data_IF_392697112266
#
_entry.id   IF_392697112266
#
_cell.length_a   1.000
_cell.length_b   1.000
_cell.length_c   1.000
_cell.angle_alpha   90.00
_cell.angle_beta   90.00
_cell.angle_gamma   90.00
#
_symmetry.space_group_name_H-M   'P 1'
#
loop_
_entity.id
_entity.type
_entity.pdbx_description
1 polymer ?
#
# COMPACT_ATOMS: atom_id res chain seq x y z
N UNK A 1 24.90 -76.03 99.38
CA UNK A 1 25.74 -76.09 98.19
C UNK A 1 24.40 -75.77 97.07
N UNK A 2 25.01 -75.57 95.90
CA UNK A 2 24.18 -75.05 95.03
C UNK A 2 22.98 -73.66 95.24
N UNK A 3 23.60 -72.87 94.69
CA UNK A 3 22.42 -72.16 93.36
C UNK A 3 23.84 -70.78 93.11
N UNK A 4 24.22 -70.48 92.42
CA UNK A 4 24.68 -69.21 91.56
C UNK A 4 24.83 -69.79 89.86
N UNK A 5 23.80 -69.41 89.21
CA UNK A 5 24.26 -69.71 87.77
C UNK A 5 22.69 -69.18 86.76
N UNK A 6 22.50 -67.40 87.26
CA UNK A 6 20.91 -67.34 86.22
C UNK A 6 21.18 -65.89 86.49
N UNK A 7 22.17 -65.01 86.54
CA UNK A 7 21.79 -64.02 86.23
C UNK A 7 22.67 -63.27 85.10
N UNK A 8 23.33 -64.06 84.61
CA UNK A 8 24.20 -63.18 83.72
C UNK A 8 23.42 -63.28 82.10
N UNK A 9 22.48 -64.20 81.70
CA UNK A 9 21.98 -64.67 80.33
C UNK A 9 21.01 -63.63 80.32
N UNK A 10 20.26 -62.81 81.26
CA UNK A 10 19.27 -61.78 81.24
C UNK A 10 19.76 -60.65 80.76
N UNK A 11 21.30 -60.25 81.34
CA UNK A 11 22.10 -59.03 80.96
C UNK A 11 21.96 -59.23 79.69
N UNK A 12 22.73 -60.11 79.40
CA UNK A 12 22.97 -59.69 77.79
C UNK A 12 22.38 -59.54 76.48
N UNK A 13 20.92 -60.27 76.58
CA UNK A 13 19.76 -60.16 76.15
C UNK A 13 19.64 -58.66 75.82
N UNK A 14 19.24 -58.01 76.77
CA UNK A 14 19.13 -56.66 76.98
C UNK A 14 19.99 -55.46 76.32
N UNK A 15 20.78 -55.80 76.44
CA UNK A 15 22.03 -55.41 75.69
C UNK A 15 21.95 -55.70 74.02
N UNK A 16 21.66 -56.70 73.72
CA UNK A 16 21.39 -57.36 72.31
C UNK A 16 20.35 -56.45 71.53
N UNK A 17 18.95 -56.46 72.28
CA UNK A 17 17.86 -55.49 72.08
C UNK A 17 18.14 -54.06 72.34
N UNK A 18 18.78 -53.51 73.01
CA UNK A 18 19.18 -52.21 72.46
C UNK A 18 20.05 -51.87 71.93
N UNK A 19 20.47 -52.55 71.57
CA UNK A 19 21.91 -52.52 69.86
C UNK A 19 21.43 -52.66 68.80
N UNK A 20 20.34 -53.89 69.04
CA UNK A 20 19.90 -53.71 66.69
C UNK A 20 18.67 -52.91 67.00
N UNK A 21 17.65 -52.48 68.56
CA UNK A 21 16.98 -50.60 68.24
C UNK A 21 17.95 -49.85 67.78
N UNK A 22 18.74 -49.21 68.55
CA UNK A 22 19.82 -48.30 68.15
C UNK A 22 20.14 -48.58 66.40
N UNK A 23 20.81 -49.92 66.26
CA UNK A 23 20.95 -49.72 64.58
C UNK A 23 20.00 -49.60 63.46
N UNK A 24 18.69 -50.17 64.09
CA UNK A 24 17.47 -49.92 63.40
C UNK A 24 17.01 -48.61 63.45
N UNK A 25 17.34 -47.60 64.73
CA UNK A 25 16.91 -46.26 64.42
C UNK A 25 18.25 -45.40 63.94
N UNK A 26 18.87 -45.71 63.77
CA UNK A 26 20.12 -45.40 62.89
C UNK A 26 19.89 -45.41 61.56
N UNK A 27 19.41 -46.43 61.00
CA UNK A 27 18.96 -47.41 59.57
C UNK A 27 17.66 -46.21 59.38
N UNK A 28 17.08 -46.18 59.98
CA UNK A 28 15.49 -45.56 59.96
C UNK A 28 16.02 -43.69 59.88
N UNK A 29 16.70 -43.18 60.27
CA UNK A 29 17.28 -42.11 60.73
C UNK A 29 17.75 -41.99 59.16
N UNK A 30 18.90 -42.77 59.00
CA UNK A 30 19.84 -42.48 57.59
C UNK A 30 18.69 -42.76 56.46
N UNK A 31 17.76 -43.41 56.42
CA UNK A 31 17.03 -43.76 54.90
C UNK A 31 16.02 -42.34 54.94
N UNK A 32 15.71 -41.52 56.36
CA UNK A 32 14.76 -40.40 56.37
C UNK A 32 15.85 -39.13 55.87
N UNK A 33 16.93 -39.65 56.15
CA UNK A 33 18.06 -38.43 55.47
C UNK A 33 18.32 -38.51 53.92
N UNK A 34 18.47 -39.84 53.68
CA UNK A 34 18.34 -39.89 52.03
C UNK A 34 17.28 -39.94 51.15
N UNK A 35 16.42 -39.45 51.60
CA UNK A 35 15.21 -38.99 51.43
C UNK A 35 14.61 -37.46 51.07
N UNK A 36 15.77 -36.65 52.03
CA UNK A 36 15.97 -35.29 51.96
C UNK A 36 16.60 -34.61 51.12
N UNK A 37 17.46 -35.55 50.15
CA UNK A 37 18.44 -35.13 49.35
C UNK A 37 18.31 -35.14 47.70
N UNK A 38 17.15 -35.92 47.68
CA UNK A 38 16.59 -36.37 46.36
C UNK A 38 15.42 -35.23 46.15
N UNK A 39 16.10 -33.66 46.39
CA UNK A 39 15.05 -32.92 45.67
C UNK A 39 15.53 -33.21 44.07
N UNK A 40 13.96 -33.24 43.24
CA UNK A 40 14.18 -33.68 41.85
C UNK A 40 14.69 -32.11 41.27
N UNK A 41 16.01 -32.25 40.67
CA UNK A 41 16.29 -31.29 39.81
C UNK A 41 15.38 -30.37 38.61
N UNK A 42 14.77 -29.42 38.37
CA UNK A 42 14.33 -29.28 37.41
C UNK A 42 14.99 -29.09 36.35
N UNK A 43 14.65 -29.99 35.54
CA UNK A 43 15.49 -29.78 33.63
C UNK A 43 14.88 -29.04 32.77
N UNK A 44 15.52 -28.18 32.47
CA UNK A 44 15.07 -27.69 31.08
C UNK A 44 15.99 -28.06 30.02
N UNK A 45 15.71 -28.67 29.24
CA UNK A 45 15.80 -29.13 27.65
C UNK A 45 15.39 -28.32 26.50
N UNK A 46 16.79 -27.78 25.61
CA UNK A 46 16.40 -26.14 25.02
C UNK A 46 16.24 -27.08 23.48
N UNK A 47 15.23 -26.93 22.83
CA UNK A 47 15.64 -27.00 21.36
C UNK A 47 16.57 -26.63 20.29
N UNK A 48 16.81 -27.13 19.46
CA UNK A 48 17.70 -26.64 18.09
C UNK A 48 17.22 -25.92 17.81
N UNK A 49 16.33 -26.12 17.15
CA UNK A 49 15.11 -25.42 15.94
C UNK A 49 13.28 -25.49 16.80
N UNK A 50 12.83 -23.72 16.78
CA UNK A 50 11.95 -23.48 17.38
C UNK A 50 11.37 -22.60 16.42
N UNK A 51 10.09 -22.77 15.91
CA UNK A 51 9.29 -21.82 15.38
C UNK A 51 8.55 -21.51 16.32
N UNK A 52 7.80 -20.26 16.28
CA UNK A 52 6.93 -19.16 17.40
C UNK A 52 6.39 -18.34 16.33
N UNK A 53 4.91 -17.89 16.83
CA UNK A 53 4.64 -16.92 16.24
C UNK A 53 4.13 -15.69 16.71
N UNK A 54 4.24 -15.90 18.31
CA UNK A 54 4.38 -14.63 18.77
C UNK A 54 5.24 -13.04 18.75
N UNK A 55 5.26 -12.44 19.34
CA UNK A 55 6.32 -11.38 19.27
C UNK A 55 7.52 -11.29 20.05
N UNK A 56 7.35 -11.68 21.14
CA UNK A 56 8.56 -12.26 22.12
C UNK A 56 8.87 -13.65 22.06
N UNK A 57 9.92 -14.34 22.45
CA UNK A 57 10.33 -15.40 22.69
C UNK A 57 10.44 -15.89 24.15
N UNK A 58 9.60 -16.63 24.61
CA UNK A 58 9.53 -17.02 25.73
C UNK A 58 10.72 -18.40 26.24
N UNK A 59 10.91 -18.73 26.74
CA UNK A 59 11.19 -19.77 27.31
C UNK A 59 10.62 -21.23 27.65
N UNK A 60 9.61 -20.95 27.55
CA UNK A 60 8.67 -22.27 27.69
C UNK A 60 8.43 -22.50 26.18
N UNK A 61 8.73 -21.73 25.29
CA UNK A 61 8.25 -22.23 23.40
C UNK A 61 10.13 -22.92 23.25
N UNK A 62 10.96 -22.38 23.75
CA UNK A 62 12.52 -22.58 23.56
C UNK A 62 12.58 -24.24 23.71
N UNK A 63 12.39 -24.33 25.31
CA UNK A 63 12.52 -25.74 26.03
C UNK A 63 11.45 -26.73 27.01
N UNK A 64 11.56 -27.55 26.32
CA UNK A 64 11.00 -28.68 27.36
C UNK A 64 11.62 -28.67 29.18
N UNK A 65 10.43 -28.27 30.07
CA UNK A 65 10.74 -28.14 31.36
C UNK A 65 9.74 -28.80 32.18
N UNK A 66 10.86 -29.74 32.73
CA UNK A 66 10.78 -30.93 33.75
C UNK A 66 10.88 -30.97 35.59
N UNK A 67 10.13 -31.01 35.55
CA UNK A 67 10.57 -30.81 37.69
C UNK A 67 9.54 -31.32 38.08
N UNK A 68 10.08 -31.09 39.68
CA UNK A 68 8.37 -31.66 40.47
C UNK A 68 7.97 -29.94 41.42
N UNK A 69 8.39 -28.70 41.48
CA UNK A 69 7.66 -27.47 41.20
C UNK A 69 6.97 -27.41 40.06
N UNK A 70 6.42 -27.29 40.51
CA UNK A 70 4.90 -26.50 39.12
C UNK A 70 4.38 -25.31 39.26
N UNK A 71 5.10 -24.28 40.07
CA UNK A 71 5.10 -23.01 40.41
C UNK A 71 6.34 -22.58 39.88
N UNK A 72 7.82 -23.17 40.03
CA UNK A 72 8.91 -23.14 39.25
C UNK A 72 9.00 -23.46 37.76
N UNK A 73 7.76 -23.97 37.37
CA UNK A 73 8.06 -24.44 35.75
C UNK A 73 7.17 -23.74 35.47
N UNK A 74 5.88 -22.92 35.85
CA UNK A 74 5.21 -21.98 35.16
C UNK A 74 6.14 -20.39 34.94
N UNK A 75 6.96 -20.10 36.12
CA UNK A 75 7.60 -18.98 35.78
C UNK A 75 8.58 -19.11 34.87
N UNK A 76 9.20 -20.49 35.09
CA UNK A 76 10.47 -20.15 33.62
C UNK A 76 10.19 -20.47 32.43
N UNK A 77 8.94 -21.05 32.21
CA UNK A 77 8.25 -21.08 31.09
C UNK A 77 7.61 -19.25 30.55
N UNK A 78 7.31 -18.31 31.21
CA UNK A 78 7.18 -16.88 31.17
C UNK A 78 8.59 -16.22 31.06
N UNK A 79 9.59 -16.67 31.48
CA UNK A 79 10.78 -15.79 31.15
C UNK A 79 10.80 -15.44 29.67
N UNK A 80 11.17 -14.22 29.50
CA UNK A 80 11.08 -13.68 28.04
C UNK A 80 12.55 -13.75 28.16
N UNK A 81 13.18 -14.48 26.73
CA UNK A 81 14.20 -14.56 25.99
C UNK A 81 14.60 -13.49 25.69
N UNK A 82 13.75 -13.13 24.78
CA UNK A 82 14.06 -12.05 23.57
C UNK A 82 12.79 -11.63 22.86
N UNK A 83 12.65 -11.06 21.86
CA UNK A 83 12.29 -10.12 20.66
C UNK A 83 12.26 -11.17 19.85
N UNK A 84 11.05 -11.79 19.11
CA UNK A 84 10.75 -12.58 17.69
C UNK A 84 11.69 -11.89 16.36
N UNK A 85 12.19 -12.53 15.65
CA UNK A 85 12.87 -12.34 14.56
C UNK A 85 11.36 -12.06 13.71
N UNK A 86 11.85 -11.08 12.33
CA UNK A 86 10.41 -10.46 11.69
C UNK A 86 10.00 -11.75 10.96
N UNK A 87 8.28 -11.54 10.77
CA UNK A 87 7.89 -12.83 9.92
C UNK A 87 8.87 -13.59 8.45
N UNK A 88 8.98 -14.81 8.73
CA UNK A 88 9.62 -15.58 7.63
C UNK A 88 10.92 -15.53 8.39
N UNK A 89 11.57 -15.00 9.16
CA UNK A 89 12.80 -15.08 9.57
C UNK A 89 13.57 -15.35 10.43
N UNK A 90 14.76 -16.19 10.73
CA UNK A 90 14.98 -16.39 11.73
C UNK A 90 16.17 -15.85 12.57
N UNK A 91 16.29 -16.17 13.71
CA UNK A 91 17.32 -15.82 14.94
C UNK A 91 18.13 -16.92 15.71
N UNK A 92 19.64 -16.59 15.30
CA UNK A 92 20.29 -17.90 16.76
C UNK A 92 20.52 -16.85 17.43
N UNK A 93 20.69 -17.89 19.00
CA UNK A 93 20.52 -17.80 20.04
C UNK A 93 21.87 -18.75 20.73
N UNK A 94 22.83 -18.05 20.92
CA UNK A 94 24.25 -19.02 21.79
C UNK A 94 24.02 -19.22 23.32
N UNK A 95 24.20 -20.51 23.72
CA UNK A 95 24.15 -21.03 25.13
C UNK A 95 24.29 -19.97 26.42
N UNK A 96 25.63 -19.58 26.07
CA UNK A 96 25.62 -18.51 26.95
C UNK A 96 24.78 -17.21 27.27
N UNK A 97 24.16 -16.86 25.91
CA UNK A 97 22.85 -16.17 25.75
C UNK A 97 22.02 -16.15 26.77
N UNK A 98 21.88 -17.67 26.99
CA UNK A 98 20.47 -18.20 27.21
C UNK A 98 21.19 -18.07 28.79
N UNK A 99 22.29 -18.72 29.08
CA UNK A 99 22.35 -18.59 30.37
C UNK A 99 22.53 -16.90 31.23
N UNK A 100 22.88 -16.23 30.60
CA UNK A 100 22.96 -14.81 30.92
C UNK A 100 21.33 -14.37 31.24
N UNK A 101 20.54 -15.07 30.48
CA UNK A 101 18.73 -14.49 30.72
C UNK A 101 18.49 -15.17 31.78
N UNK A 102 18.48 -16.50 31.60
CA UNK A 102 18.53 -17.04 33.20
C UNK A 102 18.66 -16.70 34.46
N UNK A 103 19.84 -16.06 34.54
CA UNK A 103 20.45 -15.45 35.66
C UNK A 103 20.15 -14.11 35.65
N UNK A 104 19.62 -13.08 34.85
CA UNK A 104 19.30 -11.78 34.94
C UNK A 104 17.49 -11.98 35.31
N UNK A 105 16.86 -13.14 35.21
CA UNK A 105 15.96 -13.59 35.69
C UNK A 105 15.97 -13.80 37.10
N UNK A 106 17.07 -13.63 38.37
CA UNK A 106 17.59 -14.54 39.21
C UNK A 106 16.98 -15.74 39.09
N UNK A 107 17.37 -16.72 38.25
CA UNK A 107 17.33 -18.22 38.71
C UNK A 107 18.87 -18.72 38.62
N UNK A 108 18.75 -19.80 39.54
CA UNK A 108 20.45 -20.36 39.79
C UNK A 108 20.16 -21.38 39.02
N UNK A 109 21.31 -21.67 38.39
CA UNK A 109 21.76 -22.53 37.32
C UNK A 109 22.36 -23.74 37.98
N UNK A 110 22.94 -23.55 39.80
CA UNK A 110 22.88 -24.58 40.14
C UNK A 110 21.76 -25.32 40.72
N UNK A 111 20.54 -25.19 41.02
CA UNK A 111 19.46 -25.68 41.12
C UNK A 111 18.75 -26.30 39.88
N UNK A 112 18.96 -26.07 39.00
CA UNK A 112 18.16 -26.50 37.53
C UNK A 112 19.26 -26.95 36.55
N UNK A 113 19.35 -28.06 36.09
CA UNK A 113 19.59 -29.07 34.98
C UNK A 113 19.51 -28.25 33.48
N UNK A 114 20.36 -27.49 32.76
CA UNK A 114 20.25 -26.87 31.46
C UNK A 114 20.97 -27.73 30.16
N UNK A 115 20.26 -28.35 29.61
CA UNK A 115 20.66 -29.01 28.34
C UNK A 115 20.40 -28.13 27.48
N UNK A 116 21.31 -27.37 26.69
CA UNK A 116 21.23 -26.60 25.72
C UNK A 116 21.96 -27.10 24.64
N UNK A 117 21.52 -26.93 23.13
CA UNK A 117 22.72 -26.97 21.84
C UNK A 117 23.25 -25.65 22.22
N UNK A 118 24.76 -25.72 20.98
CA UNK A 118 25.45 -24.91 20.99
C UNK A 118 25.18 -23.40 20.43
N UNK A 119 24.00 -23.81 19.63
CA UNK A 119 23.01 -22.73 18.66
C UNK A 119 21.39 -23.12 19.03
N UNK A 120 21.23 -21.95 19.32
CA UNK A 120 19.11 -22.17 19.05
C UNK A 120 18.79 -21.24 18.09
N UNK A 121 18.08 -21.72 16.68
CA UNK A 121 17.59 -21.61 15.76
C UNK A 121 16.09 -21.00 16.02
N UNK A 122 15.42 -19.81 16.14
CA UNK A 122 14.63 -19.38 16.47
C UNK A 122 13.81 -18.92 14.78
N UNK A 123 12.79 -19.15 14.58
CA UNK A 123 11.85 -18.64 13.04
C UNK A 123 10.44 -18.55 13.82
N UNK A 124 10.43 -17.31 12.89
CA UNK A 124 8.92 -17.11 13.16
C UNK A 124 8.33 -17.39 11.62
N UNK A 125 7.02 -18.37 12.15
CA UNK A 125 5.62 -18.61 11.12
C UNK A 125 5.59 -17.13 10.70
N UNK A 126 5.12 -17.00 9.52
CA UNK A 126 4.35 -16.36 8.32
C UNK A 126 3.16 -17.35 7.22
N UNK A 127 2.94 -15.92 6.74
CA UNK A 127 2.06 -16.16 5.90
C UNK A 127 2.88 -15.74 4.90
N UNK A 128 2.79 -16.04 3.35
CA UNK A 128 3.30 -15.30 2.38
C UNK A 128 2.32 -15.27 1.04
N UNK A 129 2.01 -14.47 0.55
CA UNK A 129 0.87 -13.68 0.03
C UNK A 129 2.23 -13.18 -1.75
N UNK A 130 1.55 -14.47 -2.74
CA UNK A 130 2.14 -14.41 -3.87
C UNK A 130 1.61 -13.50 -5.12
N UNK A 131 2.78 -12.95 -5.55
CA UNK A 131 2.20 -11.93 -6.70
C UNK A 131 1.01 -12.40 -7.13
N UNK A 132 0.90 -13.40 -7.94
CA UNK A 132 -0.28 -13.61 -8.54
C UNK A 132 -1.38 -12.79 -7.45
N UNK A 133 -1.74 -13.15 -6.48
CA UNK A 133 -2.62 -12.74 -5.32
C UNK A 133 -2.91 -11.60 -5.35
N UNK A 134 -1.40 -10.95 -5.23
CA UNK A 134 -1.64 -9.48 -5.34
C UNK A 134 -2.22 -8.57 -6.31
N UNK A 135 -1.56 -9.73 -7.37
CA UNK A 135 -2.15 -8.78 -8.96
C UNK A 135 -3.91 -9.24 -8.86
N UNK A 136 -4.44 -10.37 -8.60
CA UNK A 136 -6.04 -10.42 -8.60
C UNK A 136 -6.51 -9.37 -7.60
N UNK A 137 -6.00 -9.03 -6.38
CA UNK A 137 -6.57 -8.28 -5.28
C UNK A 137 -6.79 -6.39 -6.31
N UNK A 138 -5.46 -6.38 -6.76
CA UNK A 138 -5.17 -4.81 -7.74
C UNK A 138 -6.56 -5.50 -8.48
N UNK A 139 -6.39 -6.21 -9.50
CA UNK A 139 -7.55 -6.14 -10.75
C UNK A 139 -8.75 -6.18 -9.81
N UNK A 140 -9.21 -6.66 -8.89
CA UNK A 140 -10.46 -6.92 -8.52
C UNK A 140 -10.75 -5.30 -7.93
N UNK A 141 -9.85 -4.22 -7.49
CA UNK A 141 -10.07 -3.37 -7.47
C UNK A 141 -10.55 -2.35 -8.02
N UNK A 142 -9.82 -2.54 -9.31
CA UNK A 142 -9.90 -1.91 -10.48
C UNK A 142 -11.00 -2.20 -11.44
N UNK A 143 -11.93 -3.33 -11.48
CA UNK A 143 -13.21 -3.78 -12.21
C UNK A 143 -14.03 -3.02 -11.46
N UNK A 144 -14.03 -2.89 -9.97
CA UNK A 144 -15.11 -2.25 -9.09
C UNK A 144 -15.42 -0.83 -9.10
N UNK A 145 -14.08 -0.21 -9.60
CA UNK A 145 -13.61 1.35 -9.91
C UNK A 145 -13.76 1.91 -10.78
N UNK A 146 -13.75 1.31 -12.10
CA UNK A 146 -13.91 1.44 -12.93
C UNK A 146 -15.01 1.90 -13.56
N UNK A 147 -15.63 2.99 -13.83
CA UNK A 147 -16.88 2.74 -14.39
C UNK A 147 -17.26 2.30 -15.69
N UNK A 148 -18.43 1.18 -15.94
CA UNK A 148 -18.51 0.74 -16.67
C UNK A 148 -19.17 1.14 -17.81
N UNK A 149 -19.93 1.95 -18.01
CA UNK A 149 -19.91 3.01 -19.10
C UNK A 149 -18.41 3.17 -19.91
N UNK A 150 -17.19 3.07 -19.69
CA UNK A 150 -16.28 3.07 -20.37
C UNK A 150 -15.59 1.52 -20.54
N UNK A 151 -16.78 2.00 -21.59
CA UNK A 151 -16.50 -0.02 -22.64
C UNK A 151 -14.69 -0.45 -23.33
N UNK A 152 -14.25 0.89 -23.27
CA UNK A 152 -12.94 0.90 -23.99
C UNK A 152 -11.77 1.38 -23.12
N UNK A 153 -11.82 0.72 -21.73
CA UNK A 153 -10.16 0.77 -20.31
C UNK A 153 -9.93 -0.60 -20.80
N UNK A 154 -8.72 -0.54 -20.75
CA UNK A 154 -7.88 -2.01 -21.08
C UNK A 154 -6.93 -1.66 -19.89
N UNK A 155 -6.51 -2.54 -18.77
CA UNK A 155 -5.53 -2.55 -17.99
C UNK A 155 -4.57 -3.56 -18.80
N UNK A 156 -3.49 -2.54 -19.09
CA UNK A 156 -2.27 -3.11 -20.41
C UNK A 156 -0.74 -3.84 -18.86
N UNK A 157 -0.55 -3.34 -17.88
CA UNK A 157 -0.01 -4.14 -17.20
C UNK A 157 -0.16 -3.14 -15.59
N UNK A 158 0.31 -4.95 -14.64
CA UNK A 158 -0.33 -4.49 -13.48
C UNK A 158 1.34 -4.86 -12.86
N UNK A 159 2.10 -3.89 -11.93
CA UNK A 159 3.58 -4.12 -11.25
C UNK A 159 3.10 -4.27 -9.95
N UNK A 160 3.49 -5.44 -9.11
CA UNK A 160 3.46 -5.79 -7.70
C UNK A 160 4.54 -6.38 -7.22
N UNK A 161 5.28 -6.40 -5.88
CA UNK A 161 5.81 -7.16 -5.77
C UNK A 161 5.57 -9.04 -5.68
N UNK A 162 7.29 -9.44 -5.61
CA UNK A 162 7.43 -11.11 -5.90
C UNK A 162 6.02 -11.73 -4.72
N UNK A 163 6.58 -11.50 -3.69
CA UNK A 163 5.92 -11.82 -2.50
C UNK A 163 5.66 -11.03 -1.27
N UNK A 164 4.11 -10.71 -0.60
CA UNK A 164 4.18 -10.27 0.56
C UNK A 164 4.44 -11.42 2.01
N UNK A 165 5.55 -11.12 2.65
CA UNK A 165 5.38 -11.53 3.86
C UNK A 165 4.73 -11.21 5.07
N UNK A 166 3.83 -11.79 5.78
CA UNK A 166 3.43 -11.28 7.01
C UNK A 166 3.31 -12.26 8.14
N UNK A 167 3.32 -11.61 9.46
CA UNK A 167 2.61 -12.39 10.27
C UNK A 167 1.73 -13.50 10.58
N UNK A 168 1.64 -14.65 10.67
CA UNK A 168 -0.03 -15.68 11.35
C UNK A 168 -0.65 -15.11 11.73
N UNK A 169 -1.96 -15.46 11.43
CA UNK A 169 -3.78 -14.61 11.60
C UNK A 169 -4.17 -14.38 10.77
N UNK A 170 -5.37 -13.98 10.99
CA UNK A 170 -6.53 -13.53 10.72
C UNK A 170 -6.08 -12.07 9.09
N UNK A 171 -5.37 -12.57 8.07
CA UNK A 171 -5.27 -10.91 7.38
C UNK A 171 -6.58 -10.71 6.29
N UNK A 172 -6.47 -9.09 6.60
CA UNK A 172 -7.28 -8.33 6.25
C UNK A 172 -6.61 -7.27 5.19
N UNK A 173 -7.27 -6.89 4.07
CA UNK A 173 -6.60 -5.80 3.12
C UNK A 173 -7.28 -4.61 2.98
N UNK A 174 -6.83 -3.39 2.44
CA UNK A 174 -7.78 -2.06 2.19
C UNK A 174 -6.63 -1.55 0.95
N UNK A 175 -7.58 -1.43 -0.08
CA UNK A 175 -6.95 -0.87 -1.73
C UNK A 175 -7.41 0.43 -1.68
N UNK A 176 -6.21 1.50 -2.22
CA UNK A 176 -6.60 2.85 -2.36
C UNK A 176 -5.84 3.46 -3.47
N UNK A 177 -6.19 3.96 -4.28
CA UNK A 177 -5.62 4.88 -5.14
C UNK A 177 -4.76 6.04 -3.90
N UNK A 178 -3.48 6.13 -4.91
CA UNK A 178 -2.56 7.20 -4.33
C UNK A 178 -3.38 8.83 -5.04
N UNK A 179 -3.55 9.62 -3.56
CA UNK A 179 -3.66 11.07 -3.93
C UNK A 179 -4.96 10.80 -4.73
N UNK A 180 -6.31 10.61 -4.69
CA UNK A 180 -7.26 10.58 -5.46
C UNK A 180 -7.07 10.90 -7.05
N UNK A 181 -5.97 10.53 -7.31
CA UNK A 181 -5.94 10.53 -8.83
C UNK A 181 -6.80 9.53 -9.80
N UNK A 182 -6.86 10.23 -10.82
CA UNK A 182 -7.92 9.49 -12.15
C UNK A 182 -6.99 8.44 -12.11
N UNK A 183 -8.06 7.26 -12.46
CA UNK A 183 -7.56 5.72 -12.92
C UNK A 183 -7.54 5.71 -14.48
N UNK A 184 -6.52 6.54 -14.78
CA UNK A 184 -6.20 6.56 -16.23
C UNK A 184 -4.48 6.57 -16.00
N UNK A 185 -4.02 6.17 -17.27
CA UNK A 185 -2.73 6.32 -17.20
C UNK A 185 -1.75 5.46 -16.56
N UNK A 186 -0.51 6.03 -15.88
CA UNK A 186 -0.02 5.43 -15.18
C UNK A 186 -0.89 5.58 -13.60
N UNK A 187 -0.82 4.46 -12.98
CA UNK A 187 -1.81 5.17 -11.24
C UNK A 187 -1.25 3.87 -10.42
N UNK A 188 -0.62 4.44 -9.57
CA UNK A 188 0.05 3.81 -8.35
C UNK A 188 -1.47 3.54 -7.19
N UNK A 189 -1.43 2.39 -6.84
CA UNK A 189 -2.37 1.29 -6.02
C UNK A 189 -1.92 1.47 -4.87
N UNK A 190 -2.11 1.78 -3.28
CA UNK A 190 -1.64 1.48 -2.33
C UNK A 190 -2.41 0.45 -2.06
N UNK A 191 -1.92 -1.07 -1.56
CA UNK A 191 -2.61 -2.19 -0.60
C UNK A 191 -1.87 -2.44 0.60
N UNK A 192 -2.96 -1.88 2.09
CA UNK A 192 -2.20 -1.93 3.28
C UNK A 192 -2.94 -3.68 3.65
N UNK A 193 -1.94 -4.21 4.24
CA UNK A 193 -2.34 -5.14 5.05
C UNK A 193 -2.17 -5.06 6.37
N UNK A 194 -3.10 -6.02 6.93
CA UNK A 194 -3.44 -5.84 8.44
C UNK A 194 -3.26 -7.30 8.70
N UNK A 195 -3.36 -7.63 9.85
CA UNK A 195 -3.05 -9.16 10.68
C UNK A 195 -3.84 -8.64 11.93
N UNK A 196 -4.90 -9.83 12.39
CA UNK A 196 -5.73 -9.39 13.66
C UNK A 196 -6.06 -8.13 13.97
N UNK A 197 -6.69 -7.35 12.67
CA UNK A 197 -6.98 -5.92 13.06
C UNK A 197 -6.13 -5.01 12.92
N UNK A 198 -4.44 -5.17 12.84
CA UNK A 198 -3.26 -4.67 13.43
C UNK A 198 -2.54 -4.12 11.89
N UNK A 199 -2.75 -3.16 11.37
CA UNK A 199 -1.46 -2.51 10.38
C UNK A 199 -0.52 -3.11 9.84
N UNK A 200 0.50 -3.73 9.42
CA UNK A 200 1.74 -4.51 9.19
C UNK A 200 1.99 -3.96 8.37
N UNK A 201 1.73 -4.67 6.79
CA UNK A 201 2.45 -4.06 5.91
C UNK A 201 1.78 -3.13 4.62
N UNK A 202 2.31 -2.31 4.09
CA UNK A 202 2.02 -1.56 2.83
C UNK A 202 2.82 -1.63 1.61
N UNK A 203 2.18 -1.80 0.44
CA UNK A 203 2.79 -2.39 -0.27
C UNK A 203 2.47 -1.05 -1.65
N UNK A 204 3.09 -1.00 -2.72
CA UNK A 204 2.68 0.37 -3.97
C UNK A 204 2.71 -0.73 -5.10
N UNK A 205 1.31 -1.11 -6.00
CA UNK A 205 1.43 -1.77 -7.30
C UNK A 205 1.12 -0.48 -7.99
N UNK A 206 1.93 -0.44 -9.11
CA UNK A 206 2.05 0.39 -10.35
C UNK A 206 0.96 -0.36 -11.22
N UNK A 207 -0.04 0.56 -11.77
CA UNK A 207 -1.06 -0.07 -13.11
C UNK A 207 -1.03 1.18 -13.98
N UNK A 208 -0.63 0.65 -15.55
CA UNK A 208 -0.94 1.19 -16.29
C UNK A 208 -2.32 0.84 -17.49
N UNK A 209 -3.31 2.14 -16.95
CA UNK A 209 -4.74 2.16 -17.67
C UNK A 209 -4.60 2.94 -18.64
N UNK A 210 -5.39 2.03 -20.27
CA UNK A 210 -4.81 2.75 -21.26
C UNK A 210 -6.69 3.08 -21.72
N UNK A 211 -6.85 4.22 -21.48
CA UNK A 211 -7.83 4.40 -22.02
C UNK A 211 -8.47 4.70 -23.26
N UNK A 212 -8.67 3.89 -24.83
CA UNK A 212 -8.95 3.88 -26.12
C UNK A 212 -10.34 4.72 -26.29
N UNK A 213 -9.89 6.01 -27.07
CA UNK A 213 -11.29 6.41 -27.70
C UNK A 213 -10.80 7.09 -29.04
N UNK A 214 -12.23 7.42 -29.58
CA UNK A 214 -11.89 8.23 -31.11
C UNK A 214 -11.33 9.42 -30.44
N UNK A 215 -10.01 9.98 -31.98
CA UNK A 215 -9.71 11.16 -32.03
C UNK A 215 -9.24 11.69 -32.84
N UNK A 216 -9.93 13.07 -33.30
CA UNK A 216 -9.58 13.78 -34.19
C UNK A 216 -8.03 14.00 -34.91
N UNK A 217 -7.71 13.83 -35.87
CA UNK A 217 -6.41 13.73 -35.94
C UNK A 217 -5.92 14.68 -37.47
N UNK A 218 -4.91 14.90 -37.92
CA UNK A 218 -4.89 15.62 -39.30
C UNK A 218 -4.75 15.03 -40.10
N UNK A 219 -5.06 14.52 -41.05
CA UNK A 219 -5.05 13.98 -42.38
C UNK A 219 -3.43 14.08 -43.00
N UNK A 220 -3.37 15.45 -43.31
CA UNK A 220 -1.98 16.12 -43.39
C UNK A 220 -1.94 17.55 -43.09
N UNK A 221 -0.69 17.80 -43.09
CA UNK A 221 -0.23 18.80 -42.51
C UNK A 221 -0.85 20.10 -42.85
N UNK A 222 -0.81 20.65 -41.95
CA UNK A 222 -1.91 22.11 -41.72
C UNK A 222 -1.23 23.43 -41.71
N UNK A 223 -1.33 24.64 -42.42
CA UNK A 223 -0.32 25.64 -42.33
C UNK A 223 -1.24 26.29 -41.08
N UNK A 224 -0.88 27.58 -40.82
CA UNK A 224 -1.39 28.96 -39.56
C UNK A 224 -2.36 29.08 -40.23
N UNK A 225 -3.61 28.89 -39.64
CA UNK A 225 -5.01 29.60 -40.16
C UNK A 225 -5.58 29.51 -41.21
N UNK A 226 -4.96 27.67 -41.53
CA UNK A 226 -5.91 27.43 -42.22
C UNK A 226 -7.41 26.33 -41.97
N UNK A 227 -8.38 27.10 -42.90
CA UNK A 227 -9.38 26.82 -42.67
C UNK A 227 -9.49 25.01 -42.47
N UNK A 228 -10.17 24.28 -41.56
CA UNK A 228 -10.13 22.94 -41.27
C UNK A 228 -11.67 21.86 -42.59
N UNK A 229 -11.31 21.59 -43.55
CA UNK A 229 -12.38 20.69 -44.36
C UNK A 229 -12.20 19.10 -43.88
N UNK A 230 -13.24 18.66 -44.21
CA UNK A 230 -13.35 17.23 -44.19
C UNK A 230 -12.64 16.24 -44.35
N UNK A 231 -11.86 16.75 -45.67
CA UNK A 231 -10.18 16.00 -46.15
C UNK A 231 -9.18 16.21 -45.39
N UNK A 232 -9.47 17.10 -44.13
CA UNK A 232 -7.99 17.56 -43.59
C UNK A 232 -8.25 17.43 -42.27
N UNK A 233 -8.73 15.74 -42.11
CA UNK A 233 -9.04 15.04 -40.24
C UNK A 233 -9.46 13.61 -40.89
N UNK A 234 -9.55 13.23 -39.65
CA UNK A 234 -9.40 11.59 -39.53
C UNK A 234 -9.70 11.42 -38.35
N UNK A 235 -10.65 10.20 -38.30
CA UNK A 235 -10.93 9.99 -36.44
C UNK A 235 -10.00 8.67 -36.50
N UNK A 236 -9.09 8.34 -35.45
CA UNK A 236 -8.16 7.23 -34.76
C UNK A 236 -8.61 7.01 -33.67
N UNK A 237 -8.68 6.02 -33.28
CA UNK A 237 -8.89 5.40 -32.05
C UNK A 237 -7.78 4.99 -30.98
N UNK A 238 -6.96 6.30 -30.40
CA UNK A 238 -6.10 6.55 -29.59
C UNK A 238 -6.08 6.20 -28.17
N UNK A 239 -4.71 6.19 -27.37
CA UNK A 239 -5.12 5.75 -26.05
C UNK A 239 -5.29 7.44 -25.41
N UNK A 240 -6.36 8.26 -24.88
CA UNK A 240 -6.35 9.22 -24.19
C UNK A 240 -6.10 9.54 -22.77
N UNK A 241 -5.15 8.31 -22.41
CA UNK A 241 -4.65 8.55 -21.21
C UNK A 241 -2.90 9.32 -21.31
N UNK A 242 -2.16 9.50 -22.39
CA UNK A 242 -1.65 10.15 -22.68
C UNK A 242 -1.61 11.66 -23.82
N UNK A 243 -3.02 11.73 -23.98
CA UNK A 243 -3.36 12.86 -24.67
C UNK A 243 -3.44 14.36 -23.49
N UNK A 244 -3.91 15.29 -23.91
CA UNK A 244 -3.94 16.31 -23.12
C UNK A 244 -5.78 16.53 -23.04
N UNK A 245 -6.19 16.83 -22.43
CA UNK A 245 -7.83 16.97 -21.40
C UNK A 245 -8.90 17.40 -22.15
N UNK A 246 -8.08 18.51 -22.98
CA UNK A 246 -8.82 18.83 -24.29
C UNK A 246 -8.79 18.83 -25.36
N UNK A 247 -8.26 17.65 -25.79
CA UNK A 247 -8.68 17.06 -27.51
C UNK A 247 -9.61 16.60 -27.86
N UNK A 248 -9.86 16.65 -28.94
CA UNK A 248 -11.37 16.92 -29.86
C UNK A 248 -11.65 15.56 -30.41
N UNK A 249 -12.53 15.06 -29.84
CA UNK A 249 -13.34 13.46 -30.07
C UNK A 249 -14.47 13.53 -31.19
N UNK A 250 -14.86 14.82 -31.26
CA UNK A 250 -15.92 15.09 -32.44
C UNK A 250 -15.60 15.58 -33.34
N UNK A 251 -15.55 15.13 -35.08
CA UNK A 251 -15.25 16.23 -36.29
C UNK A 251 -16.02 16.92 -36.09
N UNK A 252 -17.43 17.06 -35.44
CA UNK A 252 -18.09 18.34 -35.78
C UNK A 252 -17.59 19.52 -34.93
N UNK A 253 -16.74 19.57 -34.06
CA UNK A 253 -15.76 20.31 -33.13
C UNK A 253 -15.33 21.64 -33.77
N UNK A 254 -14.63 20.41 -35.07
CA UNK A 254 -13.64 21.58 -35.75
C UNK A 254 -13.72 21.93 -37.37
N UNK A 255 -14.88 20.84 -37.56
CA UNK A 255 -15.10 21.60 -38.99
C UNK A 255 -15.63 23.11 -39.21
N UNK A 256 -15.01 23.85 -40.22
CA UNK A 256 -15.41 25.16 -39.77
C UNK A 256 -14.60 26.04 -39.21
N UNK A 257 -13.94 25.35 -38.68
CA UNK A 257 -12.87 26.17 -37.46
C UNK A 257 -11.33 26.22 -38.64
N UNK A 258 -10.69 26.73 -37.50
CA UNK A 258 -9.22 27.35 -38.48
C UNK A 258 -8.44 26.79 -37.78
N UNK A 259 -7.25 26.72 -37.87
CA UNK A 259 -5.92 26.10 -37.06
C UNK A 259 -4.83 27.30 -36.30
N UNK A 260 -4.91 27.76 -35.40
CA UNK A 260 -4.32 28.44 -34.16
C UNK A 260 -2.79 28.56 -34.97
N UNK A 261 -1.80 27.26 -35.26
CA UNK A 261 -0.75 27.24 -35.70
C UNK A 261 -0.31 26.23 -36.89
N UNK A 262 0.73 26.15 -36.88
CA UNK A 262 0.85 25.13 -38.02
C UNK A 262 0.73 23.44 -37.20
N UNK A 263 0.22 22.55 -37.67
CA UNK A 263 -0.36 21.44 -37.64
C UNK A 263 0.67 20.52 -38.47
N UNK A 264 0.99 19.24 -37.94
CA UNK A 264 1.73 18.45 -38.64
C UNK A 264 0.92 17.48 -39.13
N UNK A 265 1.05 16.26 -40.33
CA UNK A 265 -0.03 14.93 -40.62
C UNK A 265 0.10 13.95 -39.15
N UNK A 266 -0.84 13.51 -39.06
CA UNK A 266 -1.19 12.30 -37.48
C UNK A 266 -1.54 12.61 -36.51
N UNK A 267 -1.36 14.22 -36.34
CA UNK A 267 -1.37 15.14 -34.98
C UNK A 267 -2.55 15.38 -34.19
N UNK A 268 -2.83 14.73 -33.36
CA UNK A 268 -4.23 14.67 -32.81
C UNK A 268 -4.87 16.31 -32.65
N UNK A 269 -5.85 16.83 -33.18
CA UNK A 269 -6.15 18.19 -32.51
C UNK A 269 -6.87 18.70 -31.12
N UNK A 270 -6.07 19.24 -30.55
CA UNK A 270 -6.91 19.87 -29.28
C UNK A 270 -7.62 21.11 -29.01
N UNK A 271 -8.24 21.78 -28.49
CA UNK A 271 -9.41 23.32 -28.33
C UNK A 271 -8.74 24.01 -28.35
N UNK A 272 -7.41 24.20 -27.67
CA UNK A 272 -6.52 25.28 -28.00
C UNK A 272 -5.57 25.50 -29.50
N UNK A 273 -5.37 24.24 -30.51
CA UNK A 273 -4.94 24.19 -31.76
C UNK A 273 -5.80 25.03 -33.00
N UNK A 274 -7.01 24.95 -32.45
CA UNK A 274 -8.40 25.67 -33.36
C UNK A 274 -9.27 26.52 -32.93
N UNK A 275 -9.38 27.43 -34.05
CA UNK A 275 -10.45 28.60 -33.66
C UNK A 275 -11.53 29.31 -34.60
N UNK A 276 -12.24 29.48 -34.82
CA UNK A 276 -13.74 30.21 -35.07
C UNK A 276 -12.51 30.99 -36.03
N UNK A 277 -12.87 31.01 -37.57
CA UNK A 277 -12.38 32.27 -38.37
C UNK A 277 -12.56 33.65 -37.96
N UNK A 278 -12.30 34.48 -38.59
CA UNK A 278 -12.38 35.96 -38.06
C UNK A 278 -13.80 36.53 -39.23
N UNK A 279 -14.65 36.63 -38.80
CA UNK A 279 -15.64 36.94 -39.76
C UNK A 279 -15.60 38.55 -40.66
N UNK A 280 -14.80 39.47 -39.82
CA UNK A 280 -14.15 40.36 -40.48
C UNK A 280 -13.13 40.25 -40.34
N UNK A 281 -11.94 41.39 -41.62
CA UNK A 281 -10.85 41.57 -41.25
C UNK A 281 -10.35 43.03 -41.39
N UNK A 282 -9.07 43.71 -40.64
CA UNK A 282 -8.63 44.67 -41.28
C UNK A 282 -8.74 44.94 -42.75
N UNK A 283 -9.33 46.39 -42.24
CA UNK A 283 -9.87 46.79 -43.99
C UNK A 283 -11.18 46.52 -44.45
N UNK A 284 -12.36 45.33 -43.97
CA UNK A 284 -13.45 45.31 -44.53
C UNK A 284 -13.76 46.90 -44.25
N UNK A 285 -14.95 46.73 -45.33
CA UNK A 285 -16.16 47.56 -45.58
C UNK A 285 -17.32 47.34 -45.05
N UNK A 286 -18.08 47.69 -43.64
CA UNK A 286 -18.83 47.15 -42.76
C UNK A 286 -20.16 48.12 -42.43
N UNK A 287 -21.21 47.97 -42.39
CA UNK A 287 -22.42 49.01 -41.81
C UNK A 287 -22.55 48.86 -40.53
N UNK A 288 -22.54 50.03 -40.03
CA UNK A 288 -22.62 49.98 -38.72
C UNK A 288 -23.80 50.49 -38.71
N UNK A 289 -24.45 49.87 -37.52
CA UNK A 289 -25.97 49.87 -36.95
C UNK A 289 -25.91 50.48 -35.69
N UNK A 290 -26.44 51.57 -35.53
CA UNK A 290 -26.73 51.74 -34.41
C UNK A 290 -28.32 52.29 -33.71
N UNK A 291 -28.89 51.50 -32.42
CA UNK A 291 -30.41 51.00 -32.60
C UNK A 291 -30.43 51.42 -31.06
N UNK A 292 -31.08 52.87 -30.82
CA UNK A 292 -32.06 52.68 -29.66
C UNK A 292 -33.47 53.14 -29.50
N UNK A 293 -34.41 52.88 -29.00
CA UNK A 293 -36.11 53.55 -28.90
C UNK A 293 -36.57 53.17 -29.85
N UNK A 294 -36.52 52.68 -31.10
CA UNK A 294 -37.17 52.97 -32.36
C UNK A 294 -36.26 53.60 -33.35
N UNK A 295 -35.30 54.44 -32.81
CA UNK A 295 -33.97 55.25 -33.99
C UNK A 295 -33.34 53.59 -34.01
N UNK A 296 -33.10 53.76 -35.28
CA UNK A 296 -31.80 53.11 -36.18
C UNK A 296 -31.14 53.47 -37.00
N UNK A 297 -30.11 53.88 -36.85
CA UNK A 297 -28.96 54.54 -37.84
C UNK A 297 -27.69 53.92 -38.38
N UNK A 298 -27.87 53.68 -40.01
CA UNK A 298 -26.95 53.05 -40.47
C UNK A 298 -26.07 53.87 -41.35
N UNK A 299 -24.64 53.53 -41.66
CA UNK A 299 -23.52 54.29 -41.90
C UNK A 299 -22.86 53.24 -42.10
N UNK A 300 -21.53 53.64 -43.22
CA UNK A 300 -20.75 53.12 -43.57
C UNK A 300 -19.62 53.28 -43.03
N UNK A 301 -18.56 51.89 -42.29
CA UNK A 301 -17.44 51.94 -41.83
C UNK A 301 -16.48 50.65 -42.28
N UNK A 302 -15.18 51.11 -41.62
CA UNK A 302 -13.64 50.29 -42.36
C UNK A 302 -13.17 49.95 -40.76
N UNK A 303 -12.86 48.92 -40.98
CA UNK A 303 -12.77 47.84 -39.85
C UNK A 303 -10.82 48.14 -39.68
N UNK A 304 -10.58 48.43 -38.37
CA UNK A 304 -9.68 48.35 -38.57
C UNK A 304 -8.69 47.18 -37.44
N UNK A 305 -9.72 46.40 -36.63
CA UNK A 305 -8.81 44.67 -36.12
C UNK A 305 -10.00 43.72 -36.73
N UNK A 306 -8.97 42.60 -36.84
CA UNK A 306 -10.33 41.53 -37.35
C UNK A 306 -10.68 40.98 -36.28
N UNK A 307 -12.24 40.60 -36.53
CA UNK A 307 -13.06 40.21 -35.37
C UNK A 307 -13.80 39.17 -35.38
N UNK A 308 -14.17 38.23 -34.74
CA UNK A 308 -15.36 37.23 -34.69
C UNK A 308 -16.42 37.42 -33.93
N UNK A 309 -17.99 36.71 -34.20
CA UNK A 309 -19.05 37.38 -33.88
C UNK A 309 -18.91 37.64 -32.59
N UNK A 310 -19.58 38.46 -31.95
CA UNK A 310 -20.14 39.04 -30.91
C UNK A 310 -18.62 39.68 -30.46
N UNK A 311 -17.61 40.29 -30.97
CA UNK A 311 -16.52 40.25 -30.64
C UNK A 311 -16.64 42.16 -30.92
N UNK A 312 -16.10 42.60 -29.70
CA UNK A 312 -15.99 44.40 -29.86
C UNK A 312 -15.04 44.74 -30.70
N UNK A 313 -14.87 45.69 -31.70
CA UNK A 313 -14.11 45.75 -32.96
C UNK A 313 -13.61 47.35 -32.99
N UNK A 314 -12.45 48.17 -32.66
CA UNK A 314 -12.08 49.26 -33.56
C UNK A 314 -12.73 49.35 -34.96
N UNK A 315 -13.55 50.29 -35.25
CA UNK A 315 -14.24 50.74 -36.89
C UNK A 315 -14.22 52.30 -36.87
N UNK A 316 -13.80 52.93 -37.82
CA UNK A 316 -13.55 54.05 -38.42
C UNK A 316 -15.15 54.23 -39.40
N UNK A 317 -16.06 54.71 -38.64
CA UNK A 317 -17.46 55.63 -39.65
C UNK A 317 -16.65 56.65 -40.82
N UNK A 318 -16.86 56.09 -42.24
CA UNK A 318 -15.80 56.84 -43.33
C UNK A 318 -17.15 57.80 -43.46
N UNK A 319 -17.81 58.21 -42.68
CA UNK A 319 -18.47 59.40 -42.87
C UNK A 319 -17.67 60.68 -42.18
N UNK A 320 -17.31 60.68 -40.68
CA UNK A 320 -17.17 61.46 -39.88
C UNK A 320 -15.59 61.03 -39.80
N UNK A 321 -14.72 60.38 -40.63
CA UNK A 321 -13.41 59.78 -39.65
C UNK A 321 -13.10 58.96 -38.76
N UNK A 322 -14.31 59.57 -37.64
CA UNK A 322 -13.92 58.89 -36.12
C UNK A 322 -14.15 57.24 -35.78
N UNK A 323 -13.23 57.14 -35.13
CA UNK A 323 -13.04 55.39 -34.53
C UNK A 323 -14.04 55.45 -33.23
N UNK A 324 -15.10 54.54 -33.81
CA UNK A 324 -16.09 53.83 -32.93
C UNK A 324 -15.27 52.26 -32.47
N UNK A 325 -16.08 51.56 -31.21
CA UNK A 325 -16.10 50.65 -31.12
C UNK A 325 -17.60 49.84 -31.11
N UNK A 326 -17.33 48.50 -32.48
CA UNK A 326 -18.88 48.47 -32.39
C UNK A 326 -18.37 46.66 -32.30
N UNK A 327 -19.68 45.82 -31.87
CA UNK A 327 -19.97 44.64 -32.14
C UNK A 327 -19.93 43.63 -33.47
N UNK A 328 -19.28 42.74 -33.48
CA UNK A 328 -19.32 42.20 -34.90
C UNK A 328 -21.18 41.50 -34.88
N UNK A 329 -21.63 41.30 -35.82
CA UNK A 329 -23.12 40.51 -36.02
C UNK A 329 -22.61 39.64 -37.10
N UNK A 330 -22.23 39.88 -37.89
CA UNK A 330 -21.79 39.53 -39.09
C UNK A 330 -21.01 39.54 -39.88
N UNK A 331 -20.69 39.31 -41.45
CA UNK A 331 -19.07 39.39 -42.18
C UNK A 331 -19.40 40.90 -42.30
N UNK A 332 -20.99 41.72 -42.23
CA UNK A 332 -20.56 43.25 -43.28
C UNK A 332 -21.42 43.47 -42.25
N UNK A 333 -21.30 43.38 -41.53
CA UNK A 333 -22.26 44.25 -40.05
C UNK A 333 -21.94 44.49 -38.62
N UNK A 334 -21.95 45.72 -37.81
CA UNK A 334 -21.33 45.85 -36.88
C UNK A 334 -22.26 46.52 -36.18
N UNK A 335 -22.78 46.29 -35.20
CA UNK A 335 -23.66 47.32 -33.97
C UNK A 335 -22.71 47.65 -32.96
N UNK A 336 -23.25 49.09 -33.00
CA UNK A 336 -22.72 49.76 -31.65
C UNK A 336 -23.74 49.63 -30.44
N UNK A 337 -23.14 49.32 -29.12
CA UNK A 337 -23.63 49.53 -27.85
C UNK A 337 -23.92 50.05 -26.91
N UNK A 338 -24.74 50.91 -26.83
CA UNK A 338 -25.21 52.67 -26.21
C UNK A 338 -25.45 52.00 -24.46
#
# INVERSE_FOLDING_TARGET
MKIETNSSKTQNSKYLYATLFFMLAVAFIMGMVAELWAMPLTTIRVRDHVEIDGDDVLLGQLAEIEGSDAELIRDLKEILIGKAPLPGKSRQYDQNFLKMRLKQHHIDLSAVILETPEQIEVSRSCIKIAKNKLEEIVSDFLLRNIPQENRNIRISEIRVPEEVVLSRGQISYKVSVADNQPLKGNCSIAVEFSVNGYAQKKIWATVVIEVLGPVVVTQRPLGRYKPIGEDDIEIKTMDLSDLPDDVITDPGAVLGKRTTRAIGAQVPLSADSVELPPLVKRGDLVVIVAESKGLKIMTRGQVKKKGRMGEQIPVVNLDSNKVIYARVIDANTVKVDF
#
